data_IF_581955265669
#
_entry.id   IF_581955265669
#
_cell.length_a   1.000
_cell.length_b   1.000
_cell.length_c   1.000
_cell.angle_alpha   90.00
_cell.angle_beta   90.00
_cell.angle_gamma   90.00
#
_symmetry.space_group_name_H-M   'P 1'
#
loop_
_entity.id
_entity.type
_entity.pdbx_description
1 polymer ?
#
# COMPACT_ATOMS: atom_id res chain seq x y z
N UNK A 1 -11.44 -4.14 -3.27
CA UNK A 1 -11.50 -2.57 -2.85
C UNK A 1 -11.71 -2.84 -1.85
N UNK A 2 -10.48 -2.58 -0.55
CA UNK A 2 -11.17 -2.71 0.78
C UNK A 2 -11.75 -1.77 1.50
N UNK A 3 -11.57 -0.17 0.96
CA UNK A 3 -12.15 0.90 1.19
C UNK A 3 -14.10 0.79 0.84
N UNK A 4 -14.26 0.06 -0.09
CA UNK A 4 -15.44 -0.24 -0.58
C UNK A 4 -16.22 -0.91 0.72
N UNK A 5 -15.51 -1.20 1.31
CA UNK A 5 -16.22 -2.31 2.70
C UNK A 5 -16.46 -1.87 4.26
N UNK A 6 -15.79 -0.55 4.04
CA UNK A 6 -15.10 0.25 4.97
C UNK A 6 -16.11 1.57 5.17
N UNK A 7 -17.17 2.11 4.56
CA UNK A 7 -18.09 3.05 4.66
C UNK A 7 -18.57 3.66 5.43
N UNK A 8 -18.28 5.26 6.15
CA UNK A 8 -18.44 5.22 6.99
C UNK A 8 -16.97 5.57 8.16
N UNK A 9 -16.06 5.33 8.24
CA UNK A 9 -14.56 5.63 8.64
C UNK A 9 -14.45 7.49 8.06
N UNK A 10 -14.47 8.15 9.09
CA UNK A 10 -13.98 9.56 8.80
C UNK A 10 -12.30 9.75 7.40
N UNK A 11 -11.48 8.65 7.99
CA UNK A 11 -10.66 8.85 7.17
C UNK A 11 -10.66 8.19 5.89
N UNK A 12 -10.96 7.46 5.49
CA UNK A 12 -11.63 6.93 4.19
C UNK A 12 -12.04 8.18 3.76
N UNK A 13 -13.51 8.60 4.18
CA UNK A 13 -14.66 9.60 3.23
C UNK A 13 -13.77 10.74 3.03
N UNK A 14 -12.83 11.59 4.17
CA UNK A 14 -11.97 12.80 3.58
C UNK A 14 -10.80 12.47 3.16
N UNK A 15 -10.22 11.01 2.94
CA UNK A 15 -9.36 10.73 1.31
C UNK A 15 -10.35 10.66 0.45
N UNK A 16 -11.29 10.45 -0.09
CA UNK A 16 -12.05 10.44 -0.92
C UNK A 16 -12.46 11.65 -1.19
N UNK A 17 -12.88 12.74 -0.14
CA UNK A 17 -12.95 14.13 -0.21
C UNK A 17 -11.50 14.80 -0.89
N UNK A 18 -10.74 14.29 -0.58
CA UNK A 18 -9.34 15.29 -1.32
C UNK A 18 -8.88 14.36 -2.58
N UNK A 19 -9.87 13.53 -3.11
CA UNK A 19 -9.54 12.85 -4.50
C UNK A 19 -8.85 11.44 -4.13
N UNK A 20 -7.79 11.17 -3.06
CA UNK A 20 -7.17 10.34 -2.85
C UNK A 20 -8.06 9.32 -2.99
N UNK A 21 -6.78 7.52 -2.84
CA UNK A 21 -7.02 6.86 -2.66
C UNK A 21 -7.13 5.91 -1.55
N UNK A 22 -7.90 5.70 -0.82
CA UNK A 22 -7.91 5.42 0.80
C UNK A 22 -6.90 3.77 0.82
N UNK A 23 -6.95 3.21 0.04
CA UNK A 23 -6.68 1.82 -0.14
C UNK A 23 -5.14 2.21 -1.05
N UNK A 24 -4.72 3.26 -1.53
CA UNK A 24 -2.89 3.61 -1.82
C UNK A 24 -2.27 3.93 -1.01
N UNK A 25 -3.31 4.67 -0.05
CA UNK A 25 -3.10 5.56 1.55
C UNK A 25 -2.88 4.00 2.95
N UNK A 26 -3.53 3.47 2.64
CA UNK A 26 -3.31 1.79 3.80
C UNK A 26 -2.26 1.43 3.43
N UNK A 27 -1.96 1.06 2.05
CA UNK A 27 -0.54 0.13 1.65
C UNK A 27 0.65 1.17 1.80
N UNK A 28 0.54 2.32 1.72
CA UNK A 28 1.81 3.33 1.83
C UNK A 28 1.93 2.96 3.35
N UNK A 29 0.98 3.62 4.29
CA UNK A 29 1.21 3.48 5.67
C UNK A 29 1.53 2.02 5.85
N UNK A 30 0.92 0.89 5.67
CA UNK A 30 1.30 -0.14 6.26
C UNK A 30 3.01 -0.33 5.81
N UNK A 31 3.57 -0.18 4.39
CA UNK A 31 4.60 -0.10 4.43
C UNK A 31 5.84 0.73 5.09
N UNK A 32 5.26 2.04 5.07
CA UNK A 32 6.09 2.62 5.88
C UNK A 32 6.25 2.13 7.55
N UNK A 33 5.03 1.69 8.30
CA UNK A 33 5.13 1.22 9.80
C UNK A 33 6.31 0.08 9.80
N UNK A 34 6.09 -1.01 8.67
CA UNK A 34 6.94 -2.33 8.63
C UNK A 34 8.70 -1.88 8.98
N UNK A 35 8.71 -1.16 7.30
CA UNK A 35 10.08 -0.56 7.37
C UNK A 35 10.97 0.24 8.35
N UNK A 36 10.25 1.29 8.68
CA UNK A 36 10.36 2.56 10.02
C UNK A 36 11.04 1.32 11.20
N UNK A 37 10.13 0.49 11.49
CA UNK A 37 10.43 0.08 13.44
C UNK A 37 11.30 -1.30 12.20
N UNK A 38 11.68 -1.71 11.29
CA UNK A 38 12.29 -2.67 10.92
C UNK A 38 11.83 -3.89 11.02
N UNK A 39 10.41 -3.83 11.00
CA UNK A 39 9.69 -5.55 10.96
C UNK A 39 10.15 -6.10 9.91
N UNK A 40 9.99 -7.48 10.41
CA UNK A 40 10.54 -8.52 9.11
C UNK A 40 9.76 -8.83 7.98
N UNK A 41 8.28 -9.16 8.60
CA UNK A 41 6.85 -9.05 7.99
C UNK A 41 7.00 -8.70 6.07
N UNK A 42 6.50 -9.50 5.32
CA UNK A 42 6.34 -8.88 4.01
C UNK A 42 5.21 -8.07 3.68
N UNK A 43 4.94 -6.98 2.88
CA UNK A 43 3.84 -6.28 2.55
C UNK A 43 3.43 -6.51 1.51
N UNK A 44 2.25 -7.49 1.57
CA UNK A 44 1.35 -7.57 0.02
C UNK A 44 0.35 -6.88 -0.48
N UNK A 45 0.34 -5.91 -1.65
CA UNK A 45 -0.41 -5.38 -1.65
C UNK A 45 -1.85 -6.03 -3.10
N UNK A 46 -3.16 -6.16 -2.58
CA UNK A 46 -3.99 -6.49 -3.49
C UNK A 46 -4.78 -5.65 -3.84
N UNK A 47 -5.92 -6.35 -4.47
CA UNK A 47 -7.28 -5.55 -5.18
C UNK A 47 -6.67 -4.11 -6.30
N UNK A 48 -5.82 -4.29 -6.71
CA UNK A 48 -4.98 -3.32 -7.62
C UNK A 48 -6.08 -3.27 -8.69
N UNK A 49 -6.63 -2.15 -9.04
CA UNK A 49 -7.77 -1.98 -10.20
C UNK A 49 -7.29 -1.15 -11.06
N UNK A 50 -6.40 -0.97 -11.44
CA UNK A 50 -5.58 -0.14 -12.79
C UNK A 50 -3.93 -0.07 -13.08
N UNK A 51 -3.40 0.41 -14.08
CA UNK A 51 -2.08 0.18 -14.17
C UNK A 51 -1.46 1.37 -13.11
N UNK A 52 -2.26 2.60 -13.30
CA UNK A 52 -1.77 3.83 -12.32
C UNK A 52 -1.56 4.01 -10.74
N UNK A 53 -2.63 2.41 -10.44
CA UNK A 53 -2.04 1.69 -9.06
C UNK A 53 -1.22 1.31 -8.84
N UNK A 54 -0.88 0.70 -9.32
CA UNK A 54 0.77 -0.16 -9.51
C UNK A 54 1.44 0.34 -9.55
N UNK A 55 1.70 1.81 -10.68
CA UNK A 55 2.95 2.47 -10.61
C UNK A 55 3.26 3.26 -9.31
N UNK A 56 1.86 3.96 -8.60
CA UNK A 56 1.94 4.24 -7.00
C UNK A 56 2.07 3.50 -5.92
N UNK A 57 2.50 2.09 -6.54
CA UNK A 57 2.77 0.99 -5.13
C UNK A 57 4.14 0.76 -5.81
N UNK A 58 5.28 1.41 -6.80
CA UNK A 58 6.05 0.41 -7.16
C UNK A 58 7.71 0.67 -5.73
N UNK A 59 7.70 -0.87 -5.38
CA UNK A 59 8.92 -0.74 -4.05
C UNK A 59 7.82 -1.60 -3.21
N UNK A 60 6.86 -1.86 -3.32
CA UNK A 60 6.08 -3.20 -2.17
C UNK A 60 6.57 -4.58 -2.44
N UNK A 61 6.80 -5.08 -1.64
CA UNK A 61 7.61 -6.55 -1.66
C UNK A 61 6.76 -7.44 -2.77
N UNK A 62 5.32 -7.50 -2.54
CA UNK A 62 4.23 -8.05 -3.16
C UNK A 62 3.15 -7.59 -3.73
N UNK A 63 2.56 -8.31 -5.05
CA UNK A 63 1.38 -7.71 -5.85
C UNK A 63 0.36 -8.47 -6.19
N UNK A 64 -0.75 -8.55 -5.99
CA UNK A 64 -1.53 -9.72 -6.70
C UNK A 64 -2.50 -8.65 -7.28
N UNK A 65 -2.59 -8.86 -8.84
CA UNK A 65 -2.97 -8.09 -9.63
C UNK A 65 -3.66 -9.07 -10.48
N UNK A 66 -5.10 -8.85 -11.19
CA UNK A 66 -5.94 -9.12 -12.06
C UNK A 66 -4.96 -9.33 -13.77
N UNK A 67 -5.30 -10.49 -14.23
CA UNK A 67 -4.54 -10.93 -15.41
C UNK A 67 -4.44 -9.55 -16.63
N UNK A 68 -5.85 -9.31 -16.10
CA UNK A 68 -6.26 -7.77 -17.23
C UNK A 68 -4.99 -6.77 -17.40
N UNK A 69 -4.70 -6.49 -16.04
CA UNK A 69 -3.58 -5.35 -15.67
C UNK A 69 -3.02 -5.76 -15.73
N UNK A 70 -1.70 -7.43 -15.52
CA UNK A 70 -0.70 -7.76 -16.17
C UNK A 70 -0.67 -7.96 -17.79
N UNK A 71 -1.27 -7.97 -18.10
CA UNK A 71 -1.43 -7.75 -19.89
C UNK A 71 -1.02 -6.50 -20.17
N UNK A 72 -2.12 -5.41 -19.74
CA UNK A 72 -1.83 -4.06 -20.34
C UNK A 72 -0.38 -3.64 -19.61
N UNK A 73 0.17 -3.82 -18.52
CA UNK A 73 1.58 -3.61 -18.25
C UNK A 73 2.51 -4.34 -19.64
N UNK A 74 2.58 -5.78 -19.78
CA UNK A 74 3.45 -6.21 -20.91
C UNK A 74 3.14 -5.35 -22.15
N UNK A 75 2.28 -5.04 -22.29
CA UNK A 75 2.10 -4.06 -23.35
C UNK A 75 2.52 -2.57 -23.69
N UNK A 76 2.55 -1.67 -22.17
CA UNK A 76 3.06 -0.84 -22.02
C UNK A 76 4.61 -0.29 -22.65
N UNK A 77 4.39 0.55 -23.54
CA UNK A 77 5.99 1.05 -23.05
C UNK A 77 5.93 2.42 -23.02
N UNK A 78 7.22 2.29 -21.43
CA UNK A 78 6.75 3.56 -20.69
C UNK A 78 8.25 4.24 -21.09
N UNK A 79 7.89 5.34 -20.93
CA UNK A 79 9.49 5.99 -21.71
C UNK A 79 9.33 6.98 -20.28
N UNK A 80 11.24 6.56 -19.83
CA UNK A 80 11.24 7.38 -18.67
C UNK A 80 10.93 9.46 -17.89
N UNK A 81 10.30 9.62 -19.10
CA UNK A 81 9.81 11.10 -18.84
C UNK A 81 8.68 11.08 -18.98
N UNK A 82 7.28 10.18 -18.66
CA UNK A 82 6.23 10.21 -18.69
C UNK A 82 6.07 9.77 -16.61
N UNK A 83 4.17 10.67 -16.53
CA UNK A 83 4.13 11.13 -15.35
C UNK A 83 3.77 9.87 -14.46
N UNK A 84 4.02 8.68 -15.28
CA UNK A 84 3.76 6.86 -14.90
C UNK A 84 4.98 6.45 -14.81
N UNK A 85 6.20 7.24 -14.89
CA UNK A 85 7.32 6.51 -15.34
C UNK A 85 8.22 5.39 -14.29
N UNK A 86 9.28 4.30 -14.36
CA UNK A 86 9.25 3.26 -13.65
C UNK A 86 9.96 3.57 -12.73
N UNK A 87 9.35 5.03 -11.97
CA UNK A 87 10.17 5.43 -10.27
C UNK A 87 9.32 4.51 -9.14
N UNK A 88 10.58 3.98 -8.27
CA UNK A 88 10.00 3.76 -6.97
C UNK A 88 9.55 4.60 -6.57
N UNK A 89 8.50 4.25 -5.89
CA UNK A 89 7.84 5.29 -4.88
C UNK A 89 7.92 4.58 -3.28
N UNK A 90 7.81 3.52 -3.13
CA UNK A 90 8.35 3.32 -2.08
C UNK A 90 9.54 2.58 -1.38
N UNK A 91 9.82 2.70 -0.54
CA UNK A 91 11.85 2.46 0.10
C UNK A 91 11.84 2.66 1.54
N UNK A 92 12.35 2.00 1.77
CA UNK A 92 13.40 2.18 3.56
C UNK A 92 13.68 3.25 3.87
N UNK A 93 14.12 4.32 2.89
CA UNK A 93 14.91 5.58 3.31
C UNK A 93 13.52 6.45 3.07
N UNK A 94 12.30 6.21 2.45
CA UNK A 94 11.04 6.93 2.66
C UNK A 94 10.64 6.81 3.86
N UNK A 95 10.32 5.45 4.15
CA UNK A 95 9.58 5.12 5.22
C UNK A 95 10.23 5.45 6.61
N UNK A 96 11.57 5.51 6.61
CA UNK A 96 12.24 6.23 7.73
C UNK A 96 12.27 7.32 8.21
N UNK A 97 11.38 8.23 7.31
CA UNK A 97 10.79 10.08 7.54
C UNK A 97 9.65 9.65 8.06
N UNK A 98 9.05 8.64 7.74
CA UNK A 98 7.53 8.85 8.31
C UNK A 98 6.81 8.96 9.69
N UNK A 99 6.07 10.19 9.79
CA UNK A 99 5.81 10.12 11.49
C UNK A 99 4.88 9.52 11.24
N UNK A 100 4.37 8.34 12.50
CA UNK A 100 2.78 8.19 12.66
C UNK A 100 2.91 8.82 14.51
N UNK A 101 1.18 9.09 14.41
CA UNK A 101 0.66 8.73 15.30
C UNK A 101 0.56 7.92 16.77
N UNK A 102 0.31 8.33 17.90
CA UNK A 102 0.46 7.44 18.77
C UNK A 102 -0.61 5.93 18.56
N UNK A 103 -1.92 6.63 17.80
CA UNK A 103 -3.24 5.91 17.50
C UNK A 103 -2.59 4.96 16.51
N UNK A 104 -2.04 5.55 15.50
CA UNK A 104 -1.80 4.92 14.17
C UNK A 104 -0.24 3.50 14.57
N UNK A 105 -0.03 4.38 15.80
CA UNK A 105 1.40 3.32 16.11
C UNK A 105 0.39 1.84 17.49
N UNK A 106 -0.58 2.65 17.47
CA UNK A 106 -1.44 1.22 18.47
C UNK A 106 -1.82 0.69 17.74
N UNK A 107 -2.86 1.43 16.35
CA UNK A 107 -3.49 0.34 15.33
C UNK A 107 -2.46 -0.67 14.58
N UNK A 108 -1.47 -0.19 14.56
CA UNK A 108 -0.48 -1.03 13.39
C UNK A 108 -0.27 -2.33 14.31
N UNK A 109 0.52 -1.78 15.72
CA UNK A 109 0.96 -2.82 16.54
C UNK A 109 -0.43 -4.34 16.85
N UNK A 110 -1.80 -3.74 17.18
CA UNK A 110 -2.88 -4.74 17.56
C UNK A 110 -3.23 -5.50 16.03
N UNK A 111 -2.91 -4.51 14.65
CA UNK A 111 -2.91 -5.45 13.60
C UNK A 111 -1.85 -6.40 13.10
N UNK A 112 -0.48 -6.19 13.64
CA UNK A 112 0.63 -7.04 13.98
C UNK A 112 0.08 -8.34 14.48
N UNK A 113 -0.54 -7.78 15.57
CA UNK A 113 -0.16 -9.32 16.84
C UNK A 113 -1.71 -10.12 16.29
N UNK A 114 -2.99 -9.64 15.76
CA UNK A 114 -3.83 -10.44 15.28
C UNK A 114 -3.34 -11.12 14.06
N UNK A 115 -2.49 -10.60 12.77
CA UNK A 115 -2.11 -11.59 12.27
C UNK A 115 -0.46 -12.37 12.94
N UNK A 116 -0.62 -12.06 13.64
CA UNK A 116 0.53 -13.49 14.46
C UNK A 116 -0.56 -14.49 14.99
N UNK A 117 -1.61 -14.12 15.48
CA UNK A 117 -2.55 -14.86 15.98
C UNK A 117 -2.90 -15.75 15.20
N UNK A 118 -3.32 -15.24 13.82
CA UNK A 118 -3.88 -15.79 13.36
C UNK A 118 -3.13 -17.14 12.52
N UNK A 119 -2.01 -16.89 12.64
CA UNK A 119 -0.65 -17.88 12.14
C UNK A 119 0.24 -17.29 10.74
N UNK A 120 0.03 -16.06 10.01
CA UNK A 120 0.40 -14.98 9.16
C UNK A 120 1.58 -14.78 9.89
N UNK A 121 2.68 -14.08 8.64
CA UNK A 121 3.99 -13.34 9.87
C UNK A 121 3.81 -12.49 8.63
N UNK A 122 3.15 -12.15 7.78
CA UNK A 122 3.09 -11.01 6.83
C UNK A 122 1.63 -10.15 6.37
N UNK A 123 2.07 -9.13 6.57
CA UNK A 123 0.89 -7.98 6.48
C UNK A 123 0.00 -8.39 4.77
N UNK A 124 -1.54 -8.68 4.56
CA UNK A 124 -2.27 -9.03 3.84
C UNK A 124 -3.12 -7.56 3.87
N UNK A 125 -2.86 -6.57 2.29
CA UNK A 125 -3.60 -5.05 2.36
C UNK A 125 -4.16 -5.24 1.40
#
# INVERSE_FOLDING_TARGET
DWARNHSGDPEIEAAIQRGEDPGLGLVTKAYNYIHKYGHKSKLMAAAVRNKQDLFSLLGVDYVIAPLKILQSLKESITAPDEKYSYVRRLSPQSAANHNFTAEEDIAFVVLQYETYRDGHSDFYV
#
